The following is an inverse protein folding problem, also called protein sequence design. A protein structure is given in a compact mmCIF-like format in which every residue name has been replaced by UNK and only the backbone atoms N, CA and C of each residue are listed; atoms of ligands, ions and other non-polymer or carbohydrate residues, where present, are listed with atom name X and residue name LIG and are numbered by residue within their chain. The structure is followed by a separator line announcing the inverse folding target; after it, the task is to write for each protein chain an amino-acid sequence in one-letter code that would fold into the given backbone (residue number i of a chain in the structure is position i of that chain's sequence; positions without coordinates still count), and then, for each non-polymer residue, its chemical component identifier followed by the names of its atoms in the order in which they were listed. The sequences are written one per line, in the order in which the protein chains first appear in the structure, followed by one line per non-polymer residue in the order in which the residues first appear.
data_IF_931022352907
#
_entry.id   IF_931022352907
#
_cell.length_a   1.000
_cell.length_b   1.000
_cell.length_c   1.000
_cell.angle_alpha   90.00
_cell.angle_beta   90.00
_cell.angle_gamma   90.00
#
_symmetry.space_group_name_H-M   'P 1'
#
loop_
_entity.id
_entity.type
_entity.pdbx_description
1 polymer ?
#
# COMPACT_ATOMS: atom_id res chain seq x y z
N UNK A 1 17.64 6.44 -9.61
CA UNK A 1 17.29 5.17 -9.16
C UNK A 1 17.26 3.99 -10.02
N UNK A 2 17.69 2.92 -9.48
CA UNK A 2 17.19 1.92 -10.12
C UNK A 2 15.62 1.39 -10.44
N UNK A 3 15.27 0.90 -11.46
CA UNK A 3 13.45 1.20 -11.33
C UNK A 3 13.28 -0.10 -12.92
N UNK A 4 12.10 -0.77 -12.18
CA UNK A 4 11.61 -1.84 -12.93
C UNK A 4 10.20 -1.20 -14.08
N UNK A 5 10.19 -1.62 -15.37
CA UNK A 5 9.37 -1.20 -16.08
C UNK A 5 8.60 -2.58 -16.36
N UNK A 6 7.52 -3.32 -15.75
CA UNK A 6 6.96 -4.40 -15.92
C UNK A 6 5.74 -4.42 -16.76
N UNK A 7 5.83 -5.09 -17.77
CA UNK A 7 4.84 -4.90 -19.22
C UNK A 7 5.22 -4.25 -19.75
N UNK A 8 6.72 -3.47 -19.87
CA UNK A 8 7.05 -2.18 -20.98
C UNK A 8 6.62 -2.41 -22.27
N UNK A 9 6.24 -3.28 -22.73
CA UNK A 9 6.16 -3.49 -24.21
C UNK A 9 6.75 -3.28 -25.32
N UNK A 10 6.73 -2.21 -26.65
CA UNK A 10 7.74 -1.91 -27.32
C UNK A 10 8.10 -0.58 -26.36
N UNK A 11 7.94 0.16 -25.31
CA UNK A 11 8.52 1.31 -25.24
C UNK A 11 8.68 1.35 -23.82
N UNK A 12 9.48 1.38 -23.00
CA UNK A 12 9.48 1.66 -21.69
C UNK A 12 9.20 2.75 -21.17
N UNK A 13 8.47 3.04 -20.21
CA UNK A 13 7.88 4.56 -19.78
C UNK A 13 9.50 5.39 -18.61
N UNK A 14 10.26 5.02 -18.95
CA UNK A 14 11.47 5.71 -18.50
C UNK A 14 12.63 5.19 -19.27
N UNK A 15 13.48 5.67 -20.09
CA UNK A 15 14.77 5.36 -20.72
C UNK A 15 15.95 4.74 -19.74
N UNK A 16 15.88 4.99 -18.47
CA UNK A 16 16.73 4.72 -17.70
C UNK A 16 16.21 3.40 -16.61
N UNK A 17 14.43 2.96 -17.15
CA UNK A 17 14.21 1.79 -16.09
C UNK A 17 14.63 0.63 -17.10
N UNK A 18 14.92 -0.20 -15.98
CA UNK A 18 15.27 -2.47 -16.89
C UNK A 18 13.39 -2.77 -17.66
N UNK A 19 13.31 -2.40 -18.94
CA UNK A 19 12.32 -2.92 -19.41
C UNK A 19 12.16 -4.44 -19.27
N UNK A 20 10.90 -4.95 -18.78
CA UNK A 20 10.65 -6.27 -18.40
C UNK A 20 9.55 -6.84 -19.13
N UNK A 21 9.69 -7.78 -20.19
CA UNK A 21 8.09 -8.01 -21.04
C UNK A 21 8.39 -9.36 -21.34
N UNK A 22 7.75 -10.50 -21.40
CA UNK A 22 7.65 -11.61 -22.24
C UNK A 22 7.26 -10.95 -23.43
N UNK A 23 8.43 -12.35 -24.27
CA UNK A 23 8.43 -12.00 -26.38
C UNK A 23 7.11 -13.25 -26.78
N UNK A 24 6.07 -13.21 -26.07
CA UNK A 24 5.12 -14.14 -26.40
C UNK A 24 4.76 -13.36 -27.65
N UNK A 25 4.74 -12.13 -27.87
CA UNK A 25 4.22 -11.05 -28.87
C UNK A 25 6.17 -10.75 -29.29
N UNK A 26 5.97 -11.09 -30.51
CA UNK A 26 7.61 -10.12 -31.04
C UNK A 26 6.96 -9.10 -31.52
N UNK A 27 5.98 -8.52 -32.02
CA UNK A 27 5.58 -7.08 -32.44
C UNK A 27 3.99 -6.83 -31.61
N UNK A 28 3.76 -5.82 -31.31
CA UNK A 28 3.26 -5.00 -30.90
C UNK A 28 2.14 -3.97 -31.64
N UNK A 29 1.08 -3.83 -31.85
CA UNK A 29 0.96 -2.23 -32.57
C UNK A 29 1.97 -1.98 -33.40
N UNK A 30 2.21 -2.95 -34.75
CA UNK A 30 3.23 -3.01 -35.86
C UNK A 30 4.80 -2.60 -35.43
N UNK A 31 5.02 -2.48 -34.09
CA UNK A 31 6.70 -2.36 -33.37
C UNK A 31 7.36 -3.65 -32.64
N UNK A 32 8.29 -4.10 -32.92
CA UNK A 32 9.15 -4.99 -32.09
C UNK A 32 9.13 -4.81 -30.92
N UNK A 33 8.47 -6.36 -30.01
CA UNK A 33 9.49 -6.14 -28.51
C UNK A 33 10.73 -5.88 -28.59
N UNK A 34 11.09 -4.95 -27.62
CA UNK A 34 12.60 -5.21 -27.62
C UNK A 34 13.05 -4.88 -25.56
N UNK A 35 12.39 -5.66 -25.18
CA UNK A 35 12.91 -5.59 -23.58
C UNK A 35 14.56 -6.19 -23.17
N UNK A 36 14.97 -5.03 -22.08
CA UNK A 36 15.44 -5.44 -21.31
C UNK A 36 16.26 -6.36 -20.92
N UNK A 37 14.78 -7.04 -20.51
CA UNK A 37 14.93 -8.69 -19.58
C UNK A 37 13.62 -8.95 -20.34
N UNK A 38 13.99 -10.31 -20.47
CA UNK A 38 12.70 -11.02 -21.21
C UNK A 38 12.31 -11.68 -19.78
N UNK A 39 11.27 -11.79 -19.59
CA UNK A 39 10.62 -12.30 -18.20
C UNK A 39 9.47 -12.59 -18.64
N UNK A 40 9.23 -14.45 -19.01
CA UNK A 40 7.65 -15.30 -18.96
C UNK A 40 6.96 -15.07 -18.38
N UNK A 41 6.81 -14.72 -17.05
CA UNK A 41 6.01 -14.47 -15.82
C UNK A 41 6.24 -13.91 -15.06
N UNK A 42 5.54 -12.63 -14.77
CA UNK A 42 5.53 -11.13 -14.27
C UNK A 42 5.51 -11.41 -12.61
N UNK A 43 4.53 -13.04 -12.52
CA UNK A 43 4.85 -13.58 -11.24
C UNK A 43 6.03 -14.34 -10.10
N UNK A 44 7.54 -14.35 -11.36
CA UNK A 44 8.88 -14.51 -11.09
C UNK A 44 9.41 -13.75 -11.52
N UNK A 45 10.31 -13.13 -10.69
CA UNK A 45 11.03 -12.15 -10.72
C UNK A 45 12.70 -12.27 -9.81
N UNK A 46 12.68 -13.89 -9.73
CA UNK A 46 13.98 -14.32 -8.96
C UNK A 46 14.77 -14.04 -9.90
N UNK A 47 15.13 -13.51 -10.77
CA UNK A 47 16.30 -12.99 -11.48
C UNK A 47 16.71 -11.30 -11.16
N UNK A 48 16.20 -10.92 -10.17
CA UNK A 48 16.32 -9.51 -8.91
C UNK A 48 16.29 -9.83 -7.79
N UNK A 49 17.22 -9.56 -6.91
CA UNK A 49 16.99 -9.94 -5.41
C UNK A 49 16.63 -8.94 -4.96
N UNK A 50 16.27 -9.72 -3.45
CA UNK A 50 15.30 -8.69 -2.82
C UNK A 50 15.67 -7.40 -2.27
N UNK A 51 14.77 -6.41 -2.20
CA UNK A 51 15.40 -5.57 -1.77
C UNK A 51 16.29 -4.63 -3.25
N UNK A 52 16.37 -4.65 -3.97
CA UNK A 52 17.32 -4.70 -4.96
C UNK A 52 16.93 -2.90 -5.72
N UNK A 53 15.49 -2.21 -6.12
CA UNK A 53 14.75 -2.07 -6.64
C UNK A 53 14.27 -0.64 -6.04
N UNK A 54 14.57 0.67 -6.69
CA UNK A 54 14.08 1.90 -5.79
C UNK A 54 12.66 1.95 -6.55
N UNK A 55 12.29 1.45 -7.52
CA UNK A 55 10.68 1.48 -7.38
C UNK A 55 10.97 0.01 -8.54
N UNK A 56 9.28 -0.21 -8.50
CA UNK A 56 8.85 -0.71 -9.31
C UNK A 56 7.48 0.12 -10.27
N UNK A 57 7.33 0.06 -11.87
CA UNK A 57 6.29 0.21 -11.85
C UNK A 57 5.74 -0.56 -13.21
N UNK A 58 4.46 -0.39 -13.62
CA UNK A 58 3.48 -1.33 -14.49
C UNK A 58 2.27 -0.50 -14.81
N UNK A 59 2.25 -0.65 -16.35
CA UNK A 59 0.84 -0.13 -16.74
C UNK A 59 0.20 -0.96 -17.49
N UNK A 60 -1.30 -1.51 -17.27
CA UNK A 60 -1.84 -1.86 -17.92
C UNK A 60 -1.30 -3.43 -18.81
N UNK A 61 -0.71 -4.26 -17.73
CA UNK A 61 -0.33 -5.29 -17.42
C UNK A 61 -1.47 -6.37 -16.21
N UNK A 62 -1.44 -5.54 -14.86
CA UNK A 62 -1.59 -6.34 -13.82
C UNK A 62 -3.18 -7.18 -14.10
N UNK A 63 -3.95 -6.64 -14.73
CA UNK A 63 -5.54 -6.44 -15.52
C UNK A 63 -5.12 -8.35 -16.18
N UNK A 64 -4.14 -8.67 -16.76
CA UNK A 64 -4.00 -9.75 -17.95
C UNK A 64 -3.29 -10.93 -16.80
N UNK A 65 -3.10 -11.19 -15.31
CA UNK A 65 -2.17 -12.11 -14.71
C UNK A 65 -3.05 -12.43 -13.83
N UNK A 66 -3.46 -14.04 -14.24
CA UNK A 66 -4.47 -14.57 -13.55
C UNK A 66 -4.37 -14.57 -11.88
N UNK A 67 -2.92 -15.22 -11.44
CA UNK A 67 -2.45 -14.79 -9.86
C UNK A 67 -2.09 -13.23 -9.65
N UNK A 68 -2.93 -12.35 -9.67
CA UNK A 68 -2.11 -10.81 -9.56
C UNK A 68 -1.74 -10.42 -8.15
N UNK A 69 -1.99 -11.53 -6.94
CA UNK A 69 -1.39 -11.39 -6.12
C UNK A 69 -0.30 -11.75 -5.51
N UNK A 70 0.26 -13.04 -6.12
CA UNK A 70 1.32 -13.43 -6.55
C UNK A 70 2.59 -12.39 -7.56
N UNK A 71 1.84 -11.85 -8.17
CA UNK A 71 2.44 -10.90 -9.04
C UNK A 71 2.81 -9.46 -8.07
N UNK A 72 2.03 -8.99 -6.99
CA UNK A 72 2.39 -7.78 -6.63
C UNK A 72 3.12 -8.17 -5.19
N UNK A 73 3.38 -9.47 -5.45
CA UNK A 73 3.97 -10.31 -3.75
C UNK A 73 5.39 -10.07 -4.42
N UNK A 74 5.43 -10.49 -5.24
CA UNK A 74 6.63 -10.63 -6.19
C UNK A 74 7.24 -9.17 -6.62
N UNK A 75 6.53 -8.15 -7.23
CA UNK A 75 7.16 -6.90 -7.43
C UNK A 75 7.72 -6.14 -6.16
N UNK A 76 6.44 -6.50 -5.00
CA UNK A 76 6.80 -6.23 -3.41
C UNK A 76 8.09 -6.33 -2.79
N UNK A 77 8.67 -7.62 -3.57
CA UNK A 77 9.91 -8.01 -2.70
C UNK A 77 11.12 -7.29 -3.12
N UNK A 78 10.96 -7.47 -4.76
CA UNK A 78 12.18 -6.34 -5.08
C UNK A 78 12.35 -5.11 -4.60
N UNK A 79 11.26 -4.78 -4.49
CA UNK A 79 11.45 -3.09 -3.92
C UNK A 79 11.87 -3.00 -2.47
N UNK A 80 13.07 -1.95 -2.37
CA UNK A 80 14.14 -2.07 -1.30
C UNK A 80 12.74 -0.97 -0.34
N UNK A 81 12.98 -1.07 0.98
CA UNK A 81 12.37 -0.13 2.26
C UNK A 81 12.89 1.25 1.63
N UNK A 82 12.02 2.51 1.87
CA UNK A 82 11.78 3.16 0.94
C UNK A 82 11.55 3.72 -0.43
N UNK A 83 11.38 2.73 -1.31
CA UNK A 83 11.21 2.55 -2.62
C UNK A 83 9.65 2.62 -2.63
N UNK A 84 9.49 2.91 -3.82
CA UNK A 84 8.10 2.63 -4.57
C UNK A 84 7.09 1.94 -5.39
N UNK A 85 6.10 1.36 -5.34
CA UNK A 85 5.61 0.35 -6.71
C UNK A 85 4.26 1.42 -7.13
N UNK A 86 4.31 1.42 -8.60
CA UNK A 86 3.53 2.71 -9.19
C UNK A 86 2.71 1.71 -9.97
N UNK A 87 1.69 1.87 -9.98
CA UNK A 87 0.76 1.10 -10.79
C UNK A 87 -0.58 2.31 -11.49
N UNK A 88 -0.09 1.78 -12.80
CA UNK A 88 -1.48 2.31 -13.98
C UNK A 88 -2.32 1.06 -14.37
N UNK A 89 -3.90 1.56 -13.88
CA UNK A 89 -4.46 0.14 -14.16
C UNK A 89 -5.47 0.80 -14.97
N UNK A 90 -6.62 -0.08 -15.62
CA UNK A 90 -8.15 0.44 -16.24
C UNK A 90 -8.57 0.37 -15.33
N UNK A 91 -9.33 1.28 -15.12
CA UNK A 91 -11.05 1.39 -14.04
C UNK A 91 -12.29 0.94 -14.63
N UNK A 92 -12.29 0.12 -13.44
CA UNK A 92 -13.49 -0.90 -14.18
C UNK A 92 -14.80 -0.11 -14.37
N UNK A 93 -15.08 0.92 -13.79
CA UNK A 93 -16.26 2.10 -13.87
C UNK A 93 -16.07 2.76 -15.48
N UNK A 94 -14.77 3.18 -16.08
CA UNK A 94 -14.57 4.10 -17.08
C UNK A 94 -13.81 2.70 -18.19
N UNK A 95 -13.73 1.64 -17.79
CA UNK A 95 -13.13 0.72 -18.98
C UNK A 95 -14.05 -0.63 -19.11
N UNK A 96 -14.57 -1.65 -19.82
CA UNK A 96 -15.77 -1.95 -20.68
C UNK A 96 -15.31 -3.37 -19.58
N UNK A 97 -15.98 -4.03 -18.60
CA UNK A 97 -15.20 -5.18 -18.18
C UNK A 97 -15.74 -6.19 -18.74
N UNK A 98 -14.49 -7.47 -17.85
CA UNK A 98 -14.30 -8.47 -18.27
C UNK A 98 -15.56 -9.15 -19.13
N UNK A 99 -15.55 -9.70 -20.27
CA UNK A 99 -16.80 -10.61 -20.98
C UNK A 99 -18.05 -9.57 -21.39
N UNK A 100 -17.66 -7.87 -21.35
CA UNK A 100 -18.58 -6.95 -21.80
C UNK A 100 -18.45 -6.44 -23.64
N UNK A 101 -19.36 -6.04 -23.83
CA UNK A 101 -19.16 -5.19 -25.36
C UNK A 101 -17.62 -4.58 -25.61
N UNK A 102 -16.98 -4.81 -26.33
CA UNK A 102 -15.95 -3.69 -26.03
C UNK A 102 -14.89 -3.70 -25.28
N UNK A 103 -14.54 -5.03 -24.26
CA UNK A 103 -13.27 -5.24 -23.22
C UNK A 103 -12.44 -6.06 -24.03
N UNK A 104 -11.51 -5.89 -23.51
CA UNK A 104 -10.08 -5.90 -23.88
C UNK A 104 -10.27 -8.10 -23.70
N UNK A 105 -9.98 -9.00 -24.29
CA UNK A 105 -10.48 -10.46 -24.09
C UNK A 105 -9.69 -11.00 -23.49
N UNK A 106 -8.28 -10.21 -23.34
CA UNK A 106 -7.03 -11.41 -22.53
C UNK A 106 -6.90 -10.65 -21.23
N UNK A 107 -8.45 -9.46 -20.73
CA UNK A 107 -8.04 -9.10 -19.03
C UNK A 107 -8.87 -10.41 -18.63
N UNK A 108 -8.25 -10.60 -17.44
CA UNK A 108 -8.79 -11.77 -16.26
C UNK A 108 -9.12 -11.10 -15.42
N UNK A 109 -9.12 -9.64 -14.69
CA UNK A 109 -9.24 -8.46 -13.54
C UNK A 109 -9.86 -7.33 -13.96
N UNK A 110 -11.12 -6.93 -13.41
CA UNK A 110 -11.56 -6.05 -13.10
C UNK A 110 -11.31 -5.37 -12.06
N UNK A 111 -10.31 -3.91 -11.89
CA UNK A 111 -9.79 -3.52 -10.67
C UNK A 111 -10.33 -1.98 -10.59
N UNK A 112 -10.84 -1.72 -9.10
CA UNK A 112 -10.64 -0.54 -8.30
C UNK A 112 -9.55 -0.28 -7.58
N UNK A 113 -9.32 1.26 -7.02
CA UNK A 113 -8.11 1.23 -6.70
C UNK A 113 -8.25 0.60 -4.77
N UNK A 114 -9.37 -0.03 -4.61
CA UNK A 114 -9.92 -0.55 -3.31
C UNK A 114 -9.49 -1.97 -3.80
N UNK A 115 -9.06 -2.44 -4.97
CA UNK A 115 -8.96 -3.86 -4.95
C UNK A 115 -7.73 -4.20 -4.47
N UNK A 116 -7.09 -3.04 -5.15
CA UNK A 116 -5.35 -3.32 -5.30
C UNK A 116 -5.10 -3.03 -3.37
N UNK A 117 -5.70 -2.18 -3.25
CA UNK A 117 -5.27 -1.59 -1.27
C UNK A 117 -5.54 -2.77 -0.90
N UNK A 118 -6.54 -3.26 -1.26
CA UNK A 118 -6.81 -4.66 -0.10
C UNK A 118 -5.93 -5.86 -0.43
N UNK A 119 -5.78 -5.94 -1.72
CA UNK A 119 -4.48 -6.91 -1.86
C UNK A 119 -3.20 -6.77 -1.38
N UNK A 120 -2.79 -5.58 -1.26
CA UNK A 120 -1.64 -5.08 -0.67
C UNK A 120 -1.77 -5.20 1.23
N UNK A 121 -3.04 -4.97 1.49
CA UNK A 121 -2.63 -5.07 3.07
C UNK A 121 -2.48 -6.56 3.64
N UNK A 122 -3.22 -7.22 2.36
CA UNK A 122 -2.65 -9.12 2.81
C UNK A 122 -1.34 -9.31 2.54
N UNK A 123 -0.43 -8.86 1.60
CA UNK A 123 0.85 -9.39 0.95
C UNK A 123 1.93 -8.47 0.94
N UNK A 124 1.50 -7.29 1.82
CA UNK A 124 3.17 -6.24 1.54
C UNK A 124 2.77 -5.43 2.90
N UNK A 125 3.66 -6.07 3.47
CA UNK A 125 4.04 -5.70 4.63
C UNK A 125 4.49 -3.93 5.17
N UNK A 126 4.21 -3.05 5.20
CA UNK A 126 4.57 -1.53 5.69
C UNK A 126 4.09 -0.77 4.29
N UNK A 127 2.94 -1.03 3.55
CA UNK A 127 2.58 -0.28 2.29
C UNK A 127 1.80 1.57 2.90
N UNK A 128 2.39 2.17 2.41
CA UNK A 128 1.91 3.26 2.48
C UNK A 128 1.32 3.84 1.48
N UNK A 129 0.31 4.21 1.64
CA UNK A 129 -0.45 4.48 -0.38
C UNK A 129 -0.42 6.23 0.06
N UNK A 130 0.70 6.55 -1.09
CA UNK A 130 1.23 8.00 -1.17
C UNK A 130 0.41 8.76 -2.32
N UNK A 131 -0.62 8.05 -3.32
CA UNK A 131 -1.12 8.71 -4.20
C UNK A 131 -2.12 7.63 -4.46
N UNK A 132 -3.05 8.46 -4.79
CA UNK A 132 -4.53 7.29 -5.74
C UNK A 132 -5.06 8.68 -6.39
N UNK A 133 -5.27 8.61 -7.93
CA UNK A 133 -5.77 9.32 -8.54
C UNK A 133 -6.96 8.78 -9.87
N UNK A 134 -7.84 8.84 -9.40
CA UNK A 134 -8.32 8.49 -10.90
C UNK A 134 -7.80 9.28 -12.27
N UNK A 135 -7.99 8.70 -13.23
CA UNK A 135 -7.77 9.30 -14.93
C UNK A 135 -9.00 8.91 -15.63
N UNK A 136 -9.62 9.60 -15.85
CA UNK A 136 -11.18 9.77 -16.47
C UNK A 136 -11.27 11.24 -17.37
N UNK A 137 -9.93 11.73 -17.54
CA UNK A 137 -9.77 12.59 -18.90
C UNK A 137 -9.97 12.43 -20.13
N UNK A 138 -10.49 13.07 -20.93
CA UNK A 138 -10.13 12.46 -22.48
C UNK A 138 -10.23 11.38 -22.68
N UNK A 139 -9.21 10.97 -23.17
CA UNK A 139 -8.69 8.92 -23.55
C UNK A 139 -8.44 8.78 -22.54
N UNK A 140 -8.97 8.63 -21.24
CA UNK A 140 -8.03 8.19 -20.22
C UNK A 140 -9.68 7.52 -19.41
N UNK A 141 -8.80 6.16 -18.96
CA UNK A 141 -9.91 5.25 -17.96
C UNK A 141 -9.05 4.36 -17.20
N UNK A 142 -8.08 5.08 -16.62
CA UNK A 142 -7.43 4.20 -15.72
C UNK A 142 -7.44 5.25 -14.22
N UNK A 143 -6.58 4.78 -13.22
CA UNK A 143 -6.29 4.89 -11.64
C UNK A 143 -4.89 4.90 -12.06
N UNK A 144 -4.17 6.14 -11.43
CA UNK A 144 -2.58 6.13 -10.91
C UNK A 144 -2.81 5.32 -9.27
N UNK A 145 -1.78 4.60 -9.22
CA UNK A 145 -1.75 3.92 -7.33
C UNK A 145 -0.11 4.06 -7.47
N UNK A 146 0.34 5.01 -6.21
CA UNK A 146 1.80 5.11 -5.74
C UNK A 146 2.05 4.55 -4.33
N UNK A 147 2.17 3.67 -4.15
CA UNK A 147 2.88 2.74 -3.22
C UNK A 147 4.19 3.22 -2.23
N UNK A 148 4.43 3.10 -1.16
CA UNK A 148 5.52 3.49 -0.78
C UNK A 148 6.02 2.25 0.09
N UNK A 149 6.69 1.71 -0.09
CA UNK A 149 7.34 0.52 0.84
C UNK A 149 8.18 1.11 1.82
N UNK A 150 7.48 1.43 3.17
CA UNK A 150 8.15 1.99 4.49
C UNK A 150 9.10 0.46 4.89
N UNK A 151 9.99 0.75 6.36
CA UNK A 151 10.18 -0.35 6.74
C UNK A 151 8.54 -0.38 7.45
N UNK A 152 8.52 -1.18 7.80
CA UNK A 152 7.93 -1.65 8.64
C UNK A 152 7.59 -0.84 9.71
N UNK A 153 6.59 0.38 10.07
CA UNK A 153 6.05 0.48 11.22
C UNK A 153 5.81 -0.74 12.22
N UNK A 154 6.96 -1.65 12.74
CA UNK A 154 6.40 -2.67 13.55
C UNK A 154 6.00 -1.73 14.26
N UNK A 155 4.68 -2.34 14.52
CA UNK A 155 3.61 -2.75 15.75
C UNK A 155 4.24 -3.46 16.87
N UNK A 156 5.61 -3.85 16.24
CA UNK A 156 6.24 -5.09 16.84
C UNK A 156 7.73 -5.13 17.19
N UNK A 157 8.46 -5.21 16.31
CA UNK A 157 10.10 -5.27 16.22
C UNK A 157 10.56 -4.06 17.15
N UNK A 158 10.28 -3.07 17.29
CA UNK A 158 10.56 -2.59 19.15
C UNK A 158 10.23 -2.95 20.39
N UNK A 159 9.24 -3.72 19.94
CA UNK A 159 8.67 -4.59 21.10
C UNK A 159 9.40 -5.83 21.23
N UNK A 160 9.83 -6.50 20.19
CA UNK A 160 10.74 -7.61 20.40
C UNK A 160 11.87 -7.95 20.90
N UNK A 161 12.89 -6.86 20.91
CA UNK A 161 13.94 -6.71 22.21
C UNK A 161 13.68 -5.56 23.07
N UNK A 162 12.80 -5.13 22.89
CA UNK A 162 12.84 -4.45 24.38
C UNK A 162 11.79 -5.82 24.92
N UNK A 163 12.49 -6.13 26.14
CA UNK A 163 11.40 -7.14 26.81
C UNK A 163 9.92 -6.43 27.21
N UNK A 164 8.95 -7.56 26.54
CA UNK A 164 7.68 -7.19 26.19
C UNK A 164 7.01 -6.72 27.59
N UNK A 165 6.59 -5.42 27.92
CA UNK A 165 5.71 -5.05 28.41
C UNK A 165 4.71 -6.00 29.31
N UNK A 166 4.51 -6.50 30.77
CA UNK A 166 4.29 -7.57 31.05
C UNK A 166 2.46 -7.91 30.73
N UNK A 167 2.03 -6.06 30.54
CA UNK A 167 0.61 -5.92 30.37
C UNK A 167 0.74 -4.36 29.54
N UNK A 168 -0.23 -4.72 28.43
CA UNK A 168 -0.23 -3.24 27.66
C UNK A 168 -1.90 -2.94 28.15
N UNK A 169 -1.93 -1.89 27.25
CA UNK A 169 -3.20 -0.73 27.27
C UNK A 169 -3.45 -0.10 26.47
N UNK A 170 -4.50 -0.32 25.32
CA UNK A 170 -4.70 0.84 24.67
C UNK A 170 -6.19 1.36 24.54
N UNK A 171 -5.61 3.17 25.09
CA UNK A 171 -6.86 3.76 25.34
C UNK A 171 -7.36 4.52 24.07
N UNK A 172 -8.31 4.44 23.40
CA UNK A 172 -9.09 4.93 22.08
C UNK A 172 -9.77 5.67 22.72
N UNK A 173 -9.48 7.33 22.14
CA UNK A 173 -10.65 8.76 22.04
C UNK A 173 -10.20 9.62 21.06
N UNK A 174 -11.31 9.50 20.60
CA UNK A 174 -11.75 10.37 19.42
C UNK A 174 -12.01 11.69 19.89
N UNK A 175 -11.62 12.58 20.77
CA UNK A 175 -12.61 14.03 20.94
C UNK A 175 -11.96 14.62 21.19
N UNK A 176 -12.83 16.06 21.69
CA UNK A 176 -12.51 17.53 21.74
C UNK A 176 -11.43 17.24 23.12
N UNK A 177 -10.76 19.08 23.43
CA UNK A 177 -9.96 18.93 24.66
C UNK A 177 -10.57 18.03 25.77
N UNK A 178 -11.92 18.50 26.08
CA UNK A 178 -12.38 17.64 27.35
C UNK A 178 -12.60 16.31 27.24
N UNK A 179 -12.89 15.46 26.12
CA UNK A 179 -12.90 14.46 25.97
C UNK A 179 -11.86 13.96 26.48
N UNK A 180 -10.37 14.29 26.16
CA UNK A 180 -8.64 14.21 25.90
C UNK A 180 -8.67 14.10 27.70
N UNK A 181 -9.08 14.88 28.40
CA UNK A 181 -9.07 15.08 29.76
C UNK A 181 -9.40 14.44 30.73
N UNK A 182 -10.73 13.94 30.25
CA UNK A 182 -11.22 12.74 30.98
C UNK A 182 -10.61 11.06 30.68
N UNK A 183 -10.17 10.78 29.37
CA UNK A 183 -9.26 9.63 28.81
C UNK A 183 -8.03 9.76 30.02
N UNK A 184 -7.67 11.37 30.61
CA UNK A 184 -6.44 10.86 30.52
C UNK A 184 -6.19 11.00 32.19
N UNK A 185 -7.66 10.88 32.81
CA UNK A 185 -8.04 10.33 34.31
C UNK A 185 -7.52 9.07 34.67
N UNK A 186 -7.91 8.41 33.89
CA UNK A 186 -7.57 7.02 34.10
C UNK A 186 -6.02 6.63 34.04
N UNK A 187 -5.24 7.03 32.99
CA UNK A 187 -3.75 6.62 32.68
C UNK A 187 -3.03 6.59 33.64
N UNK A 188 -3.02 7.16 35.08
CA UNK A 188 -2.36 6.87 36.44
C UNK A 188 -2.37 5.94 37.11
N UNK A 189 -3.47 5.13 36.79
CA UNK A 189 -3.99 4.10 37.65
C UNK A 189 -3.78 3.22 36.87
N UNK A 190 -3.53 3.21 35.00
CA UNK A 190 -3.06 2.10 34.45
C UNK A 190 -1.22 1.83 34.41
N UNK A 191 -1.00 3.06 34.47
CA UNK A 191 0.73 2.79 34.97
C UNK A 191 0.91 2.60 36.42
N UNK A 192 0.37 2.26 37.20
CA UNK A 192 0.17 2.13 38.62
C UNK A 192 -0.20 0.65 38.47
N UNK A 193 -0.88 -0.19 37.97
CA UNK A 193 -1.06 -1.12 37.88
C UNK A 193 0.26 -2.00 36.62
N UNK A 194 0.82 -1.73 35.88
CA UNK A 194 2.62 -2.03 35.68
C UNK A 194 2.01 -1.84 33.72
N UNK A 195 0.85 -1.38 33.83
CA UNK A 195 0.61 -1.29 32.15
C UNK A 195 1.63 -0.16 31.15
N UNK A 196 2.13 -0.57 29.82
CA UNK A 196 2.75 0.18 28.62
C UNK A 196 1.11 0.51 28.15
N UNK A 197 0.85 2.18 28.05
CA UNK A 197 -0.59 3.01 27.45
C UNK A 197 0.06 3.52 26.31
N UNK A 198 -0.27 3.40 25.33
CA UNK A 198 -0.81 3.44 24.45
C UNK A 198 -2.16 4.02 24.05
N UNK A 199 -2.00 5.52 23.60
CA UNK A 199 -3.38 6.39 23.44
C UNK A 199 -3.52 6.12 21.97
N UNK A 200 -4.42 6.32 21.61
CA UNK A 200 -5.37 5.69 20.10
C UNK A 200 -6.10 7.16 20.03
N UNK A 201 -5.53 8.05 19.08
CA UNK A 201 -6.27 9.82 18.91
C UNK A 201 -6.19 10.23 17.77
N UNK A 202 -6.82 11.52 17.73
CA UNK A 202 -6.21 12.30 15.96
C UNK A 202 -5.36 13.69 17.18
N UNK A 203 -4.66 13.95 15.86
CA UNK A 203 -3.43 14.96 15.58
C UNK A 203 -4.09 16.31 16.87
N UNK A 204 -5.35 16.71 17.09
CA UNK A 204 -5.86 17.43 18.00
C UNK A 204 -5.86 16.46 19.35
N UNK A 205 -6.07 15.22 19.47
CA UNK A 205 -6.08 14.79 20.54
C UNK A 205 -5.11 14.69 21.27
N UNK A 206 -4.16 14.46 20.69
CA UNK A 206 -2.59 14.19 21.00
C UNK A 206 -2.19 15.39 21.39
N UNK A 207 -2.35 16.53 20.70
CA UNK A 207 -1.73 17.93 21.40
C UNK A 207 -2.04 18.13 22.77
N UNK A 208 -3.39 17.80 23.32
CA UNK A 208 -3.70 18.00 24.45
C UNK A 208 -2.85 17.39 25.72
N UNK A 209 -2.50 16.21 25.25
CA UNK A 209 -1.50 14.74 25.96
C UNK A 209 -0.36 14.59 25.83
N UNK A 210 0.15 15.29 25.13
CA UNK A 210 2.05 14.54 24.63
C UNK A 210 2.56 14.91 25.30
N UNK A 211 2.31 15.65 26.66
CA UNK A 211 3.93 15.91 27.32
C UNK A 211 2.89 14.69 28.84
N UNK A 212 1.65 14.03 28.64
CA UNK A 212 1.35 13.11 30.14
C UNK A 212 2.81 12.24 30.01
N UNK A 213 3.20 11.86 31.65
CA UNK A 213 4.05 10.97 31.49
C UNK A 213 3.74 9.51 31.94
N UNK A 214 2.23 9.22 31.83
CA UNK A 214 1.30 8.30 32.11
C UNK A 214 1.16 7.81 30.32
N UNK A 215 1.59 8.25 29.52
CA UNK A 215 1.36 7.85 28.04
C UNK A 215 2.76 7.54 27.34
N UNK A 216 2.62 6.16 26.87
CA UNK A 216 4.21 5.48 26.77
C UNK A 216 4.04 5.50 25.17
N UNK A 217 2.84 5.90 24.19
CA UNK A 217 2.82 5.91 22.83
C UNK A 217 1.69 6.29 22.49
N UNK A 218 1.60 7.03 21.44
CA UNK A 218 0.73 7.52 20.77
C UNK A 218 0.28 6.76 19.30
N UNK A 219 -0.56 6.23 19.04
CA UNK A 219 -1.24 5.88 17.58
C UNK A 219 -2.02 7.23 17.28
N UNK A 220 -1.82 7.86 16.16
CA UNK A 220 -2.54 9.01 15.33
C UNK A 220 -3.43 8.29 14.34
N UNK A 221 -4.65 8.81 14.36
CA UNK A 221 -5.68 8.50 12.90
C UNK A 221 -6.21 9.90 12.65
N UNK A 222 -5.61 9.74 11.39
CA UNK A 222 -6.60 11.16 10.70
C UNK A 222 -8.04 11.46 11.41
N UNK A 223 -8.54 12.85 11.30
CA UNK A 223 -9.52 13.09 11.78
C UNK A 223 -10.83 12.54 10.61
N UNK A 224 -10.60 12.08 9.69
CA UNK A 224 -11.07 12.08 8.24
C UNK A 224 -11.59 10.65 7.89
N UNK A 225 -10.00 9.81 8.93
CA UNK A 225 -10.16 8.16 8.57
C UNK A 225 -10.89 7.47 10.19
N UNK A 226 -11.38 7.59 10.78
CA UNK A 226 -12.29 7.61 11.88
C UNK A 226 -13.48 6.99 11.56
N UNK A 227 -13.67 5.77 10.99
CA UNK A 227 -14.80 5.22 10.57
C UNK A 227 -16.10 5.33 11.94
N UNK A 228 -16.91 5.69 11.27
CA UNK A 228 -18.37 6.52 12.35
C UNK A 228 -18.86 5.33 12.94
N UNK A 229 -18.40 3.90 12.54
CA UNK A 229 -19.02 2.31 13.51
C UNK A 229 -17.58 2.27 14.30
N UNK A 230 -16.52 2.75 14.17
CA UNK A 230 -15.50 2.84 15.32
C UNK A 230 -16.42 3.64 16.95
N UNK A 231 -16.87 4.58 16.80
CA UNK A 231 -17.45 5.85 17.56
C UNK A 231 -18.94 4.69 18.14
N UNK A 232 -19.36 3.27 17.97
CA UNK A 232 -20.69 2.82 18.10
C UNK A 232 -20.79 1.22 18.65
N UNK A 233 -19.41 1.33 18.41
CA UNK A 233 -18.91 -0.55 18.92
C UNK A 233 -18.32 -0.75 19.85
N UNK A 234 -17.92 0.32 21.07
CA UNK A 234 -16.86 0.15 21.84
C UNK A 234 -18.13 0.63 23.36
N UNK A 235 -19.67 0.40 23.20
CA UNK A 235 -20.18 0.63 24.69
C UNK A 235 -21.09 -0.47 24.82
#
# INVERSE_FOLDING_TARGET
GHGLDIGCGPHKAFPHFIGCDSLKDVELFGIAMNPDKVIEDACDLTCFSDESMDFVFSSHLLEHILDYRAALKEWWRVIKTGGHLVLYLPHKRFYPNVGQPGSNPDHKHDFEPSDIKAALRDIAEGADIVECQERNEGMEYSFLLVVRKTVERGFANSYLTAKRPKKTACVVRYGGFGDMLQAACILPALKRQGYHVTMMTTPRGQSVIEHDPNVDAFYIQDDNQVPNHCLHDFW
#
